data_IF_214511203201
#
_entry.id   IF_214511203201
#
_cell.length_a   1.000
_cell.length_b   1.000
_cell.length_c   1.000
_cell.angle_alpha   90.00
_cell.angle_beta   90.00
_cell.angle_gamma   90.00
#
_symmetry.space_group_name_H-M   'P 1'
#
loop_
_entity.id
_entity.type
_entity.pdbx_description
1 polymer ?
#
# COMPACT_ATOMS: atom_id res chain seq x y z
N UNK A 1 -9.93 -1.00 11.42
CA UNK A 1 -10.81 -0.09 10.50
C UNK A 1 -11.98 0.17 10.80
N UNK A 2 -12.91 -1.07 11.07
CA UNK A 2 -14.41 -1.21 11.32
C UNK A 2 -15.15 -1.75 10.16
N UNK A 3 -14.79 -0.99 9.26
CA UNK A 3 -15.92 -1.41 8.32
C UNK A 3 -15.48 -2.86 7.53
N UNK A 4 -14.84 -3.76 8.07
CA UNK A 4 -14.76 -4.83 7.79
C UNK A 4 -15.68 -5.74 8.71
N UNK A 5 -17.05 -6.56 7.95
CA UNK A 5 -17.87 -6.97 8.10
C UNK A 5 -18.05 -8.43 8.02
N UNK A 6 -17.29 -9.03 6.84
CA UNK A 6 -16.70 -10.40 6.57
C UNK A 6 -15.57 -10.46 5.97
N UNK A 7 -14.86 -11.45 6.09
CA UNK A 7 -13.34 -11.48 5.41
C UNK A 7 -13.01 -13.14 5.03
N UNK A 8 -12.34 -13.23 3.80
CA UNK A 8 -11.56 -14.34 3.62
C UNK A 8 -11.04 -14.92 4.34
N UNK A 9 -10.32 -16.37 4.15
CA UNK A 9 -9.15 -16.87 5.04
C UNK A 9 -8.06 -16.03 5.68
N UNK A 10 -7.54 -15.44 4.22
CA UNK A 10 -6.01 -14.77 4.75
C UNK A 10 -6.55 -13.46 4.11
N UNK A 11 -7.26 -12.44 4.83
CA UNK A 11 -7.37 -11.02 4.74
C UNK A 11 -6.24 -10.66 4.74
N UNK A 12 -5.57 -9.30 3.64
CA UNK A 12 -4.61 -8.02 3.69
C UNK A 12 -5.45 -7.08 5.08
N UNK A 13 -3.81 -6.76 5.68
CA UNK A 13 -4.17 -6.07 7.12
C UNK A 13 -4.89 -4.63 6.21
N UNK A 14 -5.61 -4.30 6.80
CA UNK A 14 -5.74 -2.69 6.03
C UNK A 14 -4.95 -1.54 6.21
N UNK A 15 -4.03 -1.76 7.66
CA UNK A 15 -2.82 -0.77 7.77
C UNK A 15 -1.86 -0.94 6.78
N UNK A 16 -1.58 -2.02 6.54
CA UNK A 16 -0.57 -2.53 5.96
C UNK A 16 -0.86 -2.40 4.39
N UNK A 17 -1.91 -2.79 3.76
CA UNK A 17 -2.74 -1.99 2.43
C UNK A 17 -2.40 -0.44 2.10
N UNK A 18 -3.36 0.37 2.71
CA UNK A 18 -3.31 1.40 3.56
C UNK A 18 -1.69 2.10 2.71
N UNK A 19 -0.56 1.50 3.20
CA UNK A 19 0.60 1.67 3.59
C UNK A 19 1.55 1.45 2.17
N UNK A 20 0.60 0.11 1.26
CA UNK A 20 1.23 -0.44 0.32
C UNK A 20 1.05 0.65 -0.85
N UNK A 21 -0.34 1.67 -0.99
CA UNK A 21 -1.04 2.02 -1.58
C UNK A 21 0.07 3.30 -2.07
N UNK A 22 -0.25 4.44 -0.40
CA UNK A 22 0.61 5.48 -0.04
C UNK A 22 2.28 5.68 -0.44
N UNK A 23 2.34 4.19 -0.41
CA UNK A 23 4.03 3.93 -1.38
C UNK A 23 4.24 4.14 -2.86
N UNK A 24 3.04 3.88 -3.35
CA UNK A 24 2.80 3.84 -4.73
C UNK A 24 3.23 5.67 -5.14
N UNK A 25 2.96 6.15 -4.22
CA UNK A 25 2.59 7.51 -4.59
C UNK A 25 0.84 8.09 -4.81
N UNK A 26 0.13 7.30 -5.35
CA UNK A 26 -1.17 7.72 -5.83
C UNK A 26 -1.92 7.94 -4.92
N UNK A 27 -2.79 8.63 -5.31
CA UNK A 27 -3.70 9.47 -4.38
C UNK A 27 -5.31 10.12 -5.07
N UNK A 28 -5.69 9.45 -5.75
CA UNK A 28 -6.84 9.48 -6.41
C UNK A 28 -6.75 10.08 -8.14
N UNK A 29 -5.20 10.39 -8.74
CA UNK A 29 -5.87 10.87 -10.12
C UNK A 29 -5.93 10.06 -11.41
N UNK A 30 -6.29 9.15 -11.12
CA UNK A 30 -6.58 7.66 -12.18
C UNK A 30 -7.49 6.37 -11.63
N UNK A 31 -7.37 5.97 -12.12
CA UNK A 31 -8.44 4.72 -11.56
C UNK A 31 -7.35 3.53 -11.01
N UNK A 32 -8.18 2.83 -10.03
CA UNK A 32 -7.37 1.72 -9.30
C UNK A 32 -7.67 0.60 -9.55
N UNK A 33 -6.95 -0.88 -9.78
CA UNK A 33 -7.20 -1.77 -10.20
C UNK A 33 -6.71 -3.02 -9.48
N UNK A 34 -7.71 -3.51 -8.92
CA UNK A 34 -7.33 -4.80 -8.26
C UNK A 34 -8.16 -6.06 -8.89
N UNK A 35 -7.33 -7.00 -9.86
CA UNK A 35 -7.92 -8.41 -10.09
C UNK A 35 -7.90 -9.12 -9.42
N UNK A 36 -7.31 -9.40 -8.13
CA UNK A 36 -7.06 -10.51 -7.13
C UNK A 36 -7.76 -9.99 -5.80
N UNK A 37 -8.92 -9.10 -5.77
CA UNK A 37 -9.47 -8.44 -4.84
C UNK A 37 -9.47 -9.33 -3.37
N UNK A 38 -10.16 -10.24 -3.42
CA UNK A 38 -10.58 -11.50 -2.42
C UNK A 38 -11.25 -10.15 -1.11
N UNK A 39 -11.18 -10.20 -0.13
CA UNK A 39 -12.52 -9.11 0.33
C UNK A 39 -12.51 -7.81 0.41
N UNK A 40 -11.53 -7.09 -0.70
CA UNK A 40 -11.96 -6.03 -1.18
C UNK A 40 -10.92 -4.81 -0.10
N UNK A 41 -10.27 -5.54 0.39
CA UNK A 41 -9.31 -4.39 1.42
C UNK A 41 -8.77 -3.32 0.80
N UNK A 42 -7.82 -3.69 -0.59
CA UNK A 42 -6.85 -2.59 -1.50
C UNK A 42 -7.98 -1.75 -1.91
N UNK A 43 -8.92 -2.02 -2.40
CA UNK A 43 -9.69 -1.27 -3.32
C UNK A 43 -10.82 -0.14 -2.10
N UNK A 44 -11.08 -0.72 -1.19
CA UNK A 44 -11.76 0.00 -0.26
C UNK A 44 -10.73 1.45 0.22
N UNK A 45 -9.36 0.77 0.91
CA UNK A 45 -8.23 1.74 1.49
C UNK A 45 -7.78 2.69 0.66
N UNK A 46 -7.95 2.19 -1.06
CA UNK A 46 -7.61 2.90 -2.31
C UNK A 46 -8.92 4.14 -2.64
N UNK A 47 -10.56 4.30 -2.44
CA UNK A 47 -11.52 4.66 -2.62
C UNK A 47 -10.93 5.94 -1.15
N UNK A 48 -10.79 5.29 -0.27
CA UNK A 48 -10.67 6.20 1.17
C UNK A 48 -9.65 7.14 1.20
N UNK A 49 -8.70 6.67 0.85
CA UNK A 49 -7.35 7.74 0.17
C UNK A 49 -7.24 8.33 -0.98
N UNK A 50 -8.16 8.03 -2.15
CA UNK A 50 -8.41 9.29 -3.32
C UNK A 50 -9.56 10.12 -2.04
N UNK A 51 -10.36 9.80 -1.69
CA UNK A 51 -11.38 10.85 -1.18
C UNK A 51 -10.88 11.38 0.42
N UNK A 52 -9.85 11.31 0.48
CA UNK A 52 -8.83 12.03 1.74
C UNK A 52 -9.84 11.18 3.01
N UNK A 53 -10.29 10.40 2.97
CA UNK A 53 -11.60 9.99 4.25
C UNK A 53 -10.54 9.64 5.25
N UNK A 54 -11.19 10.41 6.76
CA UNK A 54 -9.80 9.86 7.93
C UNK A 54 -10.13 8.47 8.33
N UNK A 55 -8.84 7.55 8.70
CA UNK A 55 -8.74 6.18 8.14
C UNK A 55 -9.30 5.46 9.78
N UNK A 56 -10.20 6.59 11.01
CA UNK A 56 -10.51 5.96 11.86
C UNK A 56 -11.95 6.44 11.91
N UNK A 57 -12.38 6.94 10.53
CA UNK A 57 -14.09 7.10 10.73
C UNK A 57 -15.17 5.73 11.03
N UNK A 58 -14.76 4.72 10.62
CA UNK A 58 -15.33 3.39 10.67
C UNK A 58 -15.03 3.02 12.48
N UNK A 59 -14.15 3.62 13.13
CA UNK A 59 -14.44 2.84 14.54
C UNK A 59 -15.38 3.64 15.56
N UNK A 60 -15.65 2.20 16.44
CA UNK A 60 -16.80 2.93 16.93
C UNK A 60 -16.31 3.49 18.33
N UNK A 61 -15.08 3.24 19.26
CA UNK A 61 -14.51 4.01 20.17
C UNK A 61 -13.16 4.05 19.82
N UNK A 62 -12.42 4.72 20.43
CA UNK A 62 -10.97 5.00 20.75
C UNK A 62 -10.26 4.79 21.98
N UNK A 63 -9.30 4.49 22.43
CA UNK A 63 -9.24 4.32 23.32
C UNK A 63 -8.32 5.58 24.38
N UNK A 64 -8.08 6.50 23.50
CA UNK A 64 -7.97 7.87 24.60
C UNK A 64 -9.44 8.22 24.69
N UNK A 65 -10.55 7.92 24.79
CA UNK A 65 -12.08 8.57 24.91
C UNK A 65 -12.55 8.12 26.76
N UNK A 66 -11.17 7.52 27.06
CA UNK A 66 -11.39 7.19 28.78
C UNK A 66 -10.44 7.46 29.21
N UNK A 67 -9.09 8.86 28.66
CA UNK A 67 -8.62 9.45 29.31
C UNK A 67 -9.08 10.55 30.09
N UNK A 68 -8.44 10.96 31.18
CA UNK A 68 -8.96 11.72 32.37
C UNK A 68 -9.47 13.31 31.73
N UNK A 69 -8.21 13.73 30.41
CA UNK A 69 -8.55 15.21 30.08
C UNK A 69 -8.81 14.49 28.48
N UNK A 70 -10.08 13.78 28.31
CA UNK A 70 -10.36 13.47 27.08
C UNK A 70 -11.65 14.84 27.11
N UNK A 71 -11.51 15.30 25.70
CA UNK A 71 -12.37 16.88 25.37
C UNK A 71 -13.33 16.39 24.34
N UNK A 72 -14.79 15.46 25.09
CA UNK A 72 -15.95 15.40 24.04
C UNK A 72 -15.85 16.60 22.70
N UNK A 73 -16.26 17.58 22.92
CA UNK A 73 -16.25 18.39 21.97
C UNK A 73 -15.47 18.77 20.93
N UNK A 74 -13.93 18.84 21.36
CA UNK A 74 -13.04 18.78 20.66
C UNK A 74 -12.83 17.43 19.48
N UNK A 75 -13.23 16.42 20.11
CA UNK A 75 -13.18 15.29 19.37
C UNK A 75 -14.57 15.60 18.60
N UNK A 76 -15.84 15.75 18.70
CA UNK A 76 -16.94 15.54 17.89
C UNK A 76 -16.26 16.87 16.40
N UNK A 77 -15.78 17.75 17.03
CA UNK A 77 -15.36 18.61 16.13
C UNK A 77 -14.18 18.10 14.92
N UNK A 78 -13.36 17.44 15.46
CA UNK A 78 -12.33 16.78 14.32
C UNK A 78 -13.43 15.57 14.09
N UNK A 79 -13.83 14.71 14.49
CA UNK A 79 -14.15 13.26 13.89
C UNK A 79 -15.46 13.66 12.38
N UNK A 80 -16.29 14.88 12.96
CA UNK A 80 -16.86 15.36 11.87
C UNK A 80 -16.83 16.52 10.93
N UNK A 81 -15.47 16.44 10.75
CA UNK A 81 -14.79 17.36 10.03
C UNK A 81 -14.01 16.78 8.60
N UNK A 82 -15.37 16.79 7.43
CA UNK A 82 -15.05 16.29 6.09
C UNK A 82 -14.39 17.30 5.33
N UNK A 83 -14.36 18.60 5.96
CA UNK A 83 -13.64 20.24 5.01
C UNK A 83 -12.23 19.35 4.25
N UNK A 84 -11.51 18.22 4.45
CA UNK A 84 -10.53 17.89 3.67
C UNK A 84 -11.00 17.13 3.11
N UNK A 85 -12.12 16.67 2.77
CA UNK A 85 -12.40 14.82 2.10
C UNK A 85 -12.49 15.52 -0.02
N UNK A 86 -12.06 15.07 -0.36
CA UNK A 86 -11.68 15.14 -2.06
C UNK A 86 -12.75 14.55 -2.96
N UNK A 87 -13.11 15.18 -4.15
CA UNK A 87 -13.68 14.69 -5.09
C UNK A 87 -13.41 13.33 -5.58
N UNK A 88 -13.53 12.69 -6.38
CA UNK A 88 -12.61 10.96 -6.93
C UNK A 88 -13.47 11.01 -7.93
N UNK A 89 -12.82 11.57 -9.04
CA UNK A 89 -13.56 11.34 -10.87
C UNK A 89 -13.30 10.33 -11.26
N UNK A 90 -12.24 9.37 -10.37
CA UNK A 90 -12.29 7.67 -11.12
C UNK A 90 -12.73 6.72 -10.32
N UNK A 91 -12.34 5.42 -10.97
CA UNK A 91 -12.86 4.15 -10.23
C UNK A 91 -11.31 3.57 -9.57
N UNK A 92 -12.59 2.43 -8.81
CA UNK A 92 -11.10 1.31 -8.09
C UNK A 92 -12.41 0.15 -8.77
N UNK A 93 -11.38 -0.46 -9.81
CA UNK A 93 -11.91 -1.93 -10.33
C UNK A 93 -11.27 -2.97 -9.78
N UNK A 94 -12.31 -4.03 -9.02
CA UNK A 94 -11.67 -5.25 -8.35
C UNK A 94 -12.47 -6.89 -8.87
N UNK A 95 -11.61 -7.26 -9.07
CA UNK A 95 -12.11 -8.82 -9.54
C UNK A 95 -11.63 -9.70 -8.73
N UNK A 96 -11.99 -10.61 -8.97
CA UNK A 96 -11.50 -12.16 -8.22
C UNK A 96 -12.48 -13.28 -8.91
N UNK A 97 -11.69 -14.21 -8.68
CA UNK A 97 -12.16 -15.78 -9.47
C UNK A 97 -13.19 -16.50 -9.12
N UNK A 98 -13.07 -16.10 -7.63
CA UNK A 98 -14.35 -16.73 -6.74
C UNK A 98 -15.46 -15.91 -6.02
N UNK A 99 -16.58 -15.92 -6.54
CA UNK A 99 -17.75 -15.74 -6.09
C UNK A 99 -18.43 -15.23 -4.95
N UNK A 100 -17.86 -16.31 -3.99
CA UNK A 100 -17.62 -15.72 -2.57
C UNK A 100 -16.99 -14.80 -1.94
N UNK A 101 -15.89 -14.63 -2.70
CA UNK A 101 -15.04 -13.24 -2.16
C UNK A 101 -15.51 -11.90 -2.54
N UNK A 102 -16.05 -11.90 -3.89
CA UNK A 102 -16.84 -10.84 -4.36
C UNK A 102 -17.91 -10.48 -3.60
N UNK A 103 -18.70 -11.35 -2.96
CA UNK A 103 -19.39 -10.88 -1.99
C UNK A 103 -19.61 -10.83 -0.86
N UNK A 104 -18.50 -11.35 -0.20
CA UNK A 104 -17.66 -10.55 1.24
C UNK A 104 -17.40 -9.45 0.59
N UNK A 105 -16.63 -8.84 -0.61
CA UNK A 105 -16.02 -7.57 -0.94
C UNK A 105 -17.22 -6.76 -0.77
N UNK A 106 -17.88 -6.64 -1.34
CA UNK A 106 -19.42 -6.26 -1.73
C UNK A 106 -19.90 -5.91 -0.50
N UNK A 107 -20.06 -6.39 0.69
CA UNK A 107 -20.89 -6.39 2.17
C UNK A 107 -19.66 -5.57 3.03
N UNK A 108 -18.24 -5.46 2.57
CA UNK A 108 -17.15 -4.62 3.61
C UNK A 108 -17.38 -3.56 2.29
N UNK A 109 -17.36 -2.95 1.28
CA UNK A 109 -17.46 -1.93 0.32
C UNK A 109 -18.72 -1.52 0.86
N UNK A 110 -20.11 -1.93 1.02
CA UNK A 110 -20.96 -1.38 1.34
C UNK A 110 -21.04 -0.61 2.82
N UNK A 111 -20.35 -1.57 3.75
CA UNK A 111 -20.48 -0.95 5.21
C UNK A 111 -19.51 0.01 5.22
N UNK A 112 -18.44 0.11 4.41
CA UNK A 112 -17.85 1.37 4.18
C UNK A 112 -18.39 2.69 3.58
N UNK A 113 -19.26 2.52 2.89
CA UNK A 113 -20.14 3.81 2.19
C UNK A 113 -19.54 3.81 0.32
N UNK A 114 -18.54 2.79 0.20
CA UNK A 114 -18.37 2.97 -1.05
C UNK A 114 -18.31 2.73 -2.56
N UNK A 115 -19.43 2.37 -2.45
CA UNK A 115 -20.11 1.13 -3.54
C UNK A 115 -20.29 2.40 -4.55
N UNK A 116 -20.46 3.77 -4.70
CA UNK A 116 -20.30 4.73 -5.61
C UNK A 116 -18.99 4.78 -6.33
N UNK A 117 -18.37 4.03 -5.67
CA UNK A 117 -16.24 4.44 -6.01
C UNK A 117 -16.18 2.69 -6.28
N UNK A 118 -16.49 2.09 -6.25
CA UNK A 118 -15.73 0.95 -6.33
C UNK A 118 -16.84 0.12 -7.59
N UNK A 119 -16.55 -0.66 -8.40
CA UNK A 119 -16.82 -1.73 -9.38
C UNK A 119 -16.08 -3.08 -9.02
N UNK A 120 -16.85 -4.04 -8.69
CA UNK A 120 -16.91 -5.22 -8.77
C UNK A 120 -17.30 -6.18 -10.29
N UNK A 121 -15.76 -7.47 -10.26
CA UNK A 121 -16.90 -8.48 -11.09
C UNK A 121 -16.18 -9.96 -10.47
N UNK A 122 -16.86 -10.84 -10.92
CA UNK A 122 -16.35 -11.93 -10.70
C UNK A 122 -16.03 -12.77 -12.17
N UNK A 123 -14.37 -12.43 -11.97
CA UNK A 123 -13.58 -12.81 -12.88
C UNK A 123 -12.33 -13.11 -12.72
N UNK A 124 -12.03 -14.56 -13.85
CA UNK A 124 -10.34 -14.58 -13.70
C UNK A 124 -9.39 -13.44 -14.42
N UNK A 125 -8.36 -13.82 -14.05
CA UNK A 125 -7.48 -12.56 -14.01
C UNK A 125 -7.10 -12.98 -15.32
N UNK A 126 -6.47 -14.44 -16.01
CA UNK A 126 -6.69 -14.24 -17.55
C UNK A 126 -7.92 -14.16 -18.42
N UNK A 127 -8.56 -13.73 -18.22
CA UNK A 127 -9.98 -13.57 -18.95
C UNK A 127 -9.66 -11.75 -18.97
N UNK A 128 -9.17 -10.94 -18.26
CA UNK A 128 -9.01 -9.70 -18.41
C UNK A 128 -8.44 -9.05 -19.62
N UNK A 129 -9.26 -8.72 -20.44
CA UNK A 129 -9.23 -8.25 -21.70
C UNK A 129 -8.28 -6.68 -22.17
N UNK A 130 -9.71 -5.80 -21.36
CA UNK A 130 -9.39 -3.83 -21.23
C UNK A 130 -8.59 -3.71 -19.75
N UNK A 131 -7.87 -2.84 -19.69
CA UNK A 131 -7.47 -1.96 -18.32
C UNK A 131 -8.13 -0.33 -18.68
N UNK A 132 -9.13 0.00 -17.75
CA UNK A 132 -9.39 1.33 -17.58
C UNK A 132 -8.73 2.11 -17.86
N UNK A 133 -8.31 3.41 -18.94
CA UNK A 133 -7.57 4.32 -18.66
C UNK A 133 -7.80 5.58 -18.39
N UNK A 134 -6.66 6.42 -17.98
CA UNK A 134 -5.21 6.05 -17.02
C UNK A 134 -5.72 5.43 -15.92
N UNK A 135 -4.65 4.36 -15.25
CA UNK A 135 -4.83 3.74 -14.54
C UNK A 135 -2.99 3.25 -13.36
N UNK A 136 -3.81 2.74 -12.60
CA UNK A 136 -2.54 2.02 -11.53
C UNK A 136 -2.79 0.54 -10.95
N UNK A 137 -2.19 -0.13 -11.43
CA UNK A 137 -2.42 -1.83 -10.50
C UNK A 137 -1.87 -2.10 -9.37
N UNK A 138 -2.80 -2.63 -7.86
CA UNK A 138 -1.95 -2.67 -6.88
C UNK A 138 -2.62 -3.91 -6.65
N UNK A 139 -1.86 -5.38 -6.54
CA UNK A 139 -2.44 -6.43 -6.20
C UNK A 139 -1.61 -7.81 -5.38
N UNK A 140 -2.22 -8.29 -4.39
CA UNK A 140 -2.03 -9.27 -3.55
C UNK A 140 -2.23 -10.39 -4.18
N UNK A 141 -1.49 -11.43 -5.15
CA UNK A 141 -2.34 -12.69 -5.76
C UNK A 141 -1.84 -13.69 -4.51
N UNK A 142 -2.59 -14.82 -4.53
CA UNK A 142 -2.88 -15.59 -3.34
C UNK A 142 -0.92 -16.38 -3.78
N UNK A 143 -0.61 -16.71 -2.52
CA UNK A 143 0.91 -17.34 -2.27
C UNK A 143 0.69 -18.27 -0.94
N UNK A 144 1.53 -19.10 -0.85
CA UNK A 144 1.58 -20.25 0.09
C UNK A 144 0.94 -21.18 0.19
N UNK A 145 0.37 -22.25 0.90
CA UNK A 145 0.24 -23.61 1.28
C UNK A 145 -0.52 -24.16 0.30
N UNK A 146 -1.67 -23.08 0.08
CA UNK A 146 -3.25 -23.45 -0.59
C UNK A 146 -3.04 -23.53 -1.82
N UNK A 147 -2.00 -23.34 -3.07
CA UNK A 147 -1.82 -23.64 -4.26
C UNK A 147 -0.43 -24.60 -4.57
N UNK A 148 -0.62 -25.55 -4.91
CA UNK A 148 0.39 -26.51 -5.20
C UNK A 148 1.45 -25.78 -5.82
N UNK A 149 3.05 -25.68 -5.70
CA UNK A 149 3.64 -25.23 -6.05
C UNK A 149 4.11 -24.53 -7.70
N UNK A 150 3.45 -25.96 -8.12
CA UNK A 150 3.70 -25.72 -9.98
C UNK A 150 2.67 -24.62 -10.64
N UNK A 151 1.34 -24.92 -9.94
CA UNK A 151 -0.05 -23.74 -10.31
C UNK A 151 0.50 -22.21 -9.61
N UNK A 152 1.00 -22.42 -8.41
CA UNK A 152 1.34 -21.08 -7.88
C UNK A 152 2.15 -20.27 -9.18
N UNK A 153 3.05 -21.04 -9.62
CA UNK A 153 4.49 -20.64 -10.75
C UNK A 153 4.01 -19.88 -12.04
N UNK A 154 2.75 -21.18 -12.29
CA UNK A 154 2.19 -20.87 -13.45
C UNK A 154 0.94 -19.72 -13.72
N UNK A 155 0.53 -19.31 -12.23
CA UNK A 155 -0.18 -18.23 -11.78
C UNK A 155 0.79 -17.17 -12.37
N UNK A 156 1.66 -16.78 -11.81
CA UNK A 156 2.38 -15.37 -11.72
C UNK A 156 3.08 -15.50 -13.48
N UNK A 157 3.28 -16.41 -13.86
CA UNK A 157 3.71 -16.26 -15.53
C UNK A 157 2.23 -15.70 -16.35
N UNK A 158 0.90 -16.26 -15.72
CA UNK A 158 -0.24 -15.84 -16.71
C UNK A 158 -0.17 -14.27 -15.92
N UNK A 159 -0.01 -13.92 -14.68
CA UNK A 159 -0.01 -12.36 -14.51
C UNK A 159 0.84 -11.73 -15.23
N UNK A 160 1.91 -12.01 -15.92
CA UNK A 160 3.19 -11.78 -16.31
C UNK A 160 3.03 -11.30 -17.48
N UNK A 161 2.16 -12.01 -18.17
CA UNK A 161 1.65 -12.24 -19.51
C UNK A 161 0.65 -10.96 -19.72
N UNK A 162 -0.65 -11.18 -18.84
CA UNK A 162 -1.77 -10.50 -19.13
C UNK A 162 -0.96 -9.06 -18.47
N UNK A 163 -0.46 -8.45 -17.48
CA UNK A 163 0.30 -7.12 -17.37
C UNK A 163 0.88 -6.89 -18.70
N UNK A 164 1.69 -7.45 -19.21
CA UNK A 164 2.42 -7.06 -20.37
C UNK A 164 1.11 -6.68 -21.30
N UNK A 165 0.56 -7.19 -22.01
CA UNK A 165 -0.66 -7.32 -23.44
C UNK A 165 -1.88 -6.30 -22.86
N UNK A 166 -1.98 -6.37 -21.14
CA UNK A 166 -3.46 -5.49 -21.19
C UNK A 166 -3.33 -4.75 -20.11
N UNK A 167 -1.89 -3.98 -19.68
CA UNK A 167 -1.94 -2.95 -18.91
C UNK A 167 -1.43 -1.97 -19.32
N UNK A 168 -0.54 -2.01 -20.92
CA UNK A 168 0.28 -0.86 -21.19
C UNK A 168 0.18 0.35 -20.58
N UNK A 169 1.48 1.28 -20.28
CA UNK A 169 0.85 2.68 -19.31
C UNK A 169 0.81 2.77 -18.15
N UNK A 170 0.36 1.21 -17.59
CA UNK A 170 0.39 1.36 -16.09
C UNK A 170 2.07 0.98 -15.10
N UNK A 171 1.85 1.85 -14.21
CA UNK A 171 2.67 1.05 -12.96
C UNK A 171 1.80 -0.08 -11.84
N UNK A 172 2.49 -1.36 -12.25
CA UNK A 172 1.98 -2.64 -11.57
C UNK A 172 2.99 -2.83 -9.94
N UNK A 173 2.10 -2.75 -9.13
CA UNK A 173 2.59 -3.20 -7.73
C UNK A 173 1.65 -4.29 -7.48
N UNK A 174 2.85 -5.57 -7.37
CA UNK A 174 2.55 -6.80 -6.96
C UNK A 174 3.63 -7.08 -5.80
N UNK A 175 2.24 -7.71 -4.25
CA UNK A 175 3.18 -8.24 -3.36
C UNK A 175 3.31 -9.72 -3.59
N UNK A 176 4.70 -10.26 -2.94
CA UNK A 176 4.36 -11.97 -2.68
C UNK A 176 5.88 -11.53 -1.86
N UNK A 177 5.90 -13.41 -1.18
CA UNK A 177 6.93 -13.64 -0.17
C UNK A 177 8.05 -15.00 -0.65
N UNK A 178 7.55 -15.23 -2.26
CA UNK A 178 8.57 -15.92 -2.98
C UNK A 178 8.98 -15.32 -3.86
N UNK A 179 10.61 -15.26 -4.22
CA UNK A 179 11.57 -14.87 -5.37
C UNK A 179 10.97 -15.31 -6.57
N UNK A 180 10.82 -17.04 -6.51
CA UNK A 180 10.36 -17.63 -7.84
C UNK A 180 9.63 -17.22 -8.17
N UNK A 181 8.47 -16.65 -7.95
CA UNK A 181 7.31 -16.06 -8.33
C UNK A 181 7.03 -14.54 -8.90
N UNK A 182 8.31 -13.69 -8.52
CA UNK A 182 8.66 -13.29 -9.31
C UNK A 182 9.61 -13.35 -10.54
N UNK A 183 9.94 -14.05 -10.50
CA UNK A 183 10.85 -15.05 -11.45
C UNK A 183 10.32 -14.82 -12.74
N UNK A 184 8.79 -15.57 -12.27
CA UNK A 184 7.73 -15.89 -13.59
C UNK A 184 7.04 -14.93 -13.88
N UNK A 185 6.88 -13.92 -13.40
CA UNK A 185 6.34 -12.41 -14.33
C UNK A 185 7.17 -12.27 -15.56
N UNK A 186 8.60 -12.45 -15.29
CA UNK A 186 9.56 -12.06 -17.04
C UNK A 186 9.51 -10.38 -17.34
N UNK A 187 9.30 -9.52 -16.18
CA UNK A 187 9.63 -8.41 -16.28
C UNK A 187 10.47 -8.02 -14.81
N UNK A 188 11.26 -6.87 -15.76
CA UNK A 188 12.24 -6.19 -14.55
C UNK A 188 11.41 -5.03 -13.77
N UNK A 189 11.79 -5.20 -12.18
CA UNK A 189 11.08 -4.40 -11.39
C UNK A 189 11.81 -2.84 -11.92
N UNK A 190 11.12 -1.70 -11.36
CA UNK A 190 11.98 -0.42 -11.32
C UNK A 190 11.95 -0.21 -9.86
N UNK A 191 10.96 -0.92 -8.85
CA UNK A 191 11.09 -0.35 -7.40
C UNK A 191 11.07 -2.01 -6.59
N UNK A 192 11.68 -2.20 -5.80
CA UNK A 192 11.53 -2.74 -4.51
C UNK A 192 11.83 -2.87 -3.37
N UNK A 193 10.69 -3.09 -2.67
CA UNK A 193 11.09 -2.77 -0.92
C UNK A 193 10.48 -4.22 -0.12
N UNK A 194 11.12 -4.61 1.11
CA UNK A 194 10.61 -5.67 1.91
C UNK A 194 9.14 -4.77 2.54
N UNK A 195 7.79 -5.93 3.06
CA UNK A 195 7.03 -5.58 3.98
C UNK A 195 7.19 -6.76 4.62
N UNK A 196 6.18 -6.46 5.98
CA UNK A 196 5.80 -7.50 6.72
C UNK A 196 4.47 -7.93 6.70
N UNK A 197 4.22 -9.05 5.72
CA UNK A 197 2.37 -9.50 6.24
C UNK A 197 2.26 -10.49 6.71
N UNK A 198 1.80 -9.72 8.13
CA UNK A 198 1.52 -10.26 9.81
C UNK A 198 3.30 -11.40 9.98
N UNK A 199 3.15 -12.51 9.96
CA UNK A 199 4.89 -13.30 10.16
C UNK A 199 5.53 -13.50 8.92
N UNK A 200 5.23 -13.33 7.92
CA UNK A 200 5.53 -13.34 6.28
C UNK A 200 6.20 -12.35 6.06
N UNK A 201 7.79 -12.30 6.03
CA UNK A 201 8.93 -11.66 5.03
C UNK A 201 8.44 -11.33 3.08
N UNK A 202 7.66 -10.28 3.03
CA UNK A 202 7.47 -10.36 1.57
C UNK A 202 8.25 -9.41 1.03
N UNK A 203 7.77 -9.19 -0.54
CA UNK A 203 8.55 -8.06 -0.85
C UNK A 203 7.44 -7.56 -1.86
N UNK A 204 7.63 -6.52 -2.19
CA UNK A 204 6.41 -5.37 -3.05
C UNK A 204 7.21 -4.63 -3.83
N UNK A 205 6.67 -5.16 -5.14
CA UNK A 205 7.32 -5.18 -6.44
C UNK A 205 6.84 -4.08 -7.54
N UNK A 206 6.94 -2.89 -7.87
CA UNK A 206 6.69 -2.30 -9.13
C UNK A 206 7.23 -2.72 -10.15
N UNK A 207 6.51 -2.61 -11.23
CA UNK A 207 6.96 -2.86 -12.63
C UNK A 207 6.19 -1.66 -13.56
N UNK A 208 7.14 -0.95 -14.23
CA UNK A 208 6.24 0.00 -15.43
C UNK A 208 6.36 -0.78 -16.96
N UNK A 209 4.91 -0.27 -16.85
CA UNK A 209 4.30 -1.37 -18.40
C UNK A 209 4.25 0.00 -19.98
N UNK A 210 5.53 -0.86 -20.39
CA UNK A 210 5.55 0.66 -21.49
C UNK A 210 5.27 -0.27 -23.11
N UNK A 211 4.82 0.31 -23.83
CA UNK A 211 5.07 -0.26 -25.09
C UNK A 211 6.53 0.00 -26.15
N UNK A 212 7.50 -0.71 -26.64
CA UNK A 212 8.52 -0.76 -26.86
C UNK A 212 9.68 -0.85 -25.96
N UNK A 213 11.26 -0.48 -27.05
CA UNK A 213 12.03 -0.95 -26.02
C UNK A 213 12.02 -0.26 -24.58
N UNK A 214 12.98 -0.32 -23.48
CA UNK A 214 13.47 -0.10 -22.36
C UNK A 214 14.47 1.30 -22.37
N UNK A 215 15.04 1.35 -23.64
CA UNK A 215 16.30 2.86 -23.55
C UNK A 215 14.86 3.51 -24.12
N UNK A 216 14.11 3.49 -25.08
CA UNK A 216 13.37 4.54 -25.78
C UNK A 216 12.61 5.53 -24.51
N UNK A 217 11.94 4.45 -23.62
CA UNK A 217 11.12 4.76 -22.73
C UNK A 217 12.17 5.61 -21.47
N UNK A 218 13.35 5.21 -21.33
CA UNK A 218 13.72 5.99 -20.44
C UNK A 218 14.04 7.11 -21.06
N UNK A 219 14.79 7.42 -22.25
CA UNK A 219 14.88 8.59 -22.84
C UNK A 219 13.92 9.47 -22.97
N UNK A 220 12.54 9.24 -22.97
CA UNK A 220 11.69 9.96 -23.26
C UNK A 220 11.35 10.50 -21.51
N UNK A 221 11.15 9.78 -20.52
CA UNK A 221 10.87 10.32 -19.08
C UNK A 221 11.99 11.13 -18.57
N UNK A 222 13.34 11.34 -19.45
CA UNK A 222 14.16 11.91 -18.92
C UNK A 222 14.38 13.44 -19.87
N UNK A 223 13.49 13.51 -20.93
CA UNK A 223 13.08 14.30 -21.67
C UNK A 223 11.61 15.51 -21.36
N UNK A 224 10.70 14.54 -20.57
CA UNK A 224 9.96 14.74 -19.56
C UNK A 224 10.06 15.71 -18.56
N UNK A 225 11.51 15.18 -17.77
CA UNK A 225 12.13 15.47 -16.78
C UNK A 225 12.54 16.90 -17.07
N UNK A 226 13.36 17.24 -18.18
CA UNK A 226 13.98 18.44 -18.32
C UNK A 226 13.11 19.59 -18.24
N UNK A 227 12.00 19.15 -18.71
CA UNK A 227 11.16 20.29 -18.89
C UNK A 227 10.32 20.70 -17.36
N UNK A 228 10.82 20.52 -15.96
CA UNK A 228 10.43 20.61 -14.85
C UNK A 228 11.33 22.17 -14.89
N UNK A 229 10.65 22.82 -14.20
CA UNK A 229 11.55 24.37 -14.02
C UNK A 229 12.50 24.35 -12.32
N UNK A 230 13.79 24.44 -13.11
CA UNK A 230 14.76 23.99 -12.04
C UNK A 230 14.82 24.62 -10.50
N UNK A 231 14.90 23.89 -9.72
CA UNK A 231 14.31 23.49 -8.20
C UNK A 231 15.43 24.78 -8.09
N UNK A 232 15.47 25.98 -7.18
CA UNK A 232 16.09 27.00 -7.14
C UNK A 232 16.90 26.67 -6.24
N UNK A 233 18.10 27.30 -6.84
CA UNK A 233 19.53 27.12 -5.57
C UNK A 233 19.35 27.09 -4.28
N UNK A 234 19.81 26.36 -3.32
CA UNK A 234 19.85 26.52 -2.21
C UNK A 234 21.02 27.69 -2.27
N UNK A 235 20.74 28.60 -1.62
CA UNK A 235 22.11 29.23 -0.90
C UNK A 235 22.99 29.12 -0.41
N UNK A 236 24.67 29.14 -1.02
CA UNK A 236 25.82 28.13 -0.95
C UNK A 236 26.16 29.46 0.83
N UNK A 237 25.88 28.28 1.71
CA UNK A 237 26.74 28.92 3.01
C UNK A 237 28.39 28.78 2.79
N UNK A 238 29.09 29.98 2.77
CA UNK A 238 30.10 30.50 2.89
C UNK A 238 30.75 29.43 4.10
N UNK A 239 31.87 28.52 3.47
CA UNK A 239 32.92 27.91 4.50
C UNK A 239 33.57 29.06 5.26
N UNK A 240 33.20 28.93 6.50
CA UNK A 240 34.07 29.84 7.49
C UNK A 240 35.29 29.16 7.37
N UNK A 241 36.43 29.26 7.72
CA UNK A 241 38.34 29.20 7.76
C UNK A 241 38.21 28.72 9.15
N UNK A 242 39.06 27.27 8.78
CA UNK A 242 39.61 25.98 9.94
C UNK A 242 40.12 26.61 10.88
N UNK A 243 39.51 26.83 11.73
CA UNK A 243 40.30 26.81 13.48
C UNK A 243 40.88 25.35 13.97
N UNK A 244 41.81 25.06 13.42
CA UNK A 244 42.87 24.52 14.12
C UNK A 244 42.91 24.66 15.59
N UNK A 245 42.26 24.12 16.88
CA UNK A 245 42.79 24.07 18.16
C UNK A 245 41.61 23.89 18.93
N UNK A 246 41.31 22.33 19.30
CA UNK A 246 40.03 21.63 20.17
C UNK A 246 41.61 21.35 21.60
N UNK A 247 41.31 21.69 22.45
CA UNK A 247 41.90 20.90 24.18
C UNK A 247 40.98 19.65 24.00
N UNK A 248 42.12 18.92 24.24
CA UNK A 248 41.58 17.18 24.64
C UNK A 248 40.71 17.39 25.70
N UNK A 249 39.09 17.24 26.05
CA UNK A 249 38.77 16.87 27.07
C UNK A 249 38.44 15.09 27.39
N UNK A 250 38.65 14.45 28.31
CA UNK A 250 39.40 13.16 28.88
C UNK A 250 37.19 12.98 28.87
N UNK A 251 37.08 12.31 28.28
CA UNK A 251 35.67 11.82 28.55
C UNK A 251 35.29 10.87 29.67
N UNK A 252 34.93 11.30 30.95
CA UNK A 252 34.57 10.17 31.89
C UNK A 252 33.55 9.82 31.65
N UNK A 253 33.53 8.18 31.69
CA UNK A 253 32.42 7.74 31.21
C UNK A 253 30.85 7.45 32.93
N UNK A 254 29.96 8.23 32.51
CA UNK A 254 29.41 8.55 32.78
C UNK A 254 28.08 7.18 32.55
N UNK A 255 27.96 5.95 33.25
CA UNK A 255 27.37 5.06 32.73
C UNK A 255 25.61 5.27 32.67
N UNK A 256 24.73 4.97 31.88
CA UNK A 256 23.61 5.37 31.21
C UNK A 256 23.15 3.74 31.99
N UNK A 257 22.41 4.02 32.98
CA UNK A 257 21.50 3.08 33.37
C UNK A 257 20.19 3.25 32.76
N UNK A 258 19.50 2.09 31.72
CA UNK A 258 18.77 2.00 31.19
C UNK A 258 17.99 1.10 32.24
N UNK A 259 16.96 2.10 32.56
CA UNK A 259 15.68 1.41 33.58
C UNK A 259 14.73 0.26 32.67
N UNK A 260 14.78 -0.86 32.83
CA UNK A 260 14.14 -1.69 31.89
C UNK A 260 13.16 -2.02 33.04
N UNK A 261 12.17 -1.74 32.93
CA UNK A 261 11.08 -2.18 33.72
C UNK A 261 10.43 -3.42 33.24
N UNK A 262 10.57 -4.54 33.98
CA UNK A 262 9.79 -5.87 33.42
C UNK A 262 8.38 -5.96 33.01
N UNK A 263 8.21 -6.97 31.78
CA UNK A 263 7.01 -6.77 31.23
C UNK A 263 5.97 -7.39 32.28
N UNK A 264 4.42 -7.40 32.22
CA UNK A 264 3.87 -8.43 33.49
C UNK A 264 3.33 -9.57 32.72
N UNK A 265 4.20 -9.88 32.26
CA UNK A 265 4.05 -11.57 31.93
C UNK A 265 5.00 -12.68 32.67
N UNK A 266 5.58 -11.65 33.68
CA UNK A 266 6.90 -13.19 34.06
C UNK A 266 6.44 -13.00 35.82
N UNK A 267 4.72 -12.97 35.86
CA UNK A 267 4.48 -13.40 37.18
C UNK A 267 3.16 -14.36 36.82
N UNK A 268 3.71 -15.67 36.92
CA UNK A 268 3.00 -16.85 37.09
C UNK A 268 4.24 -18.44 37.32
N UNK A 269 4.95 -18.65 37.51
CA UNK A 269 5.25 -19.83 38.06
C UNK A 269 5.55 -19.54 39.64
N UNK A 270 5.07 -19.86 40.61
CA UNK A 270 5.12 -20.48 42.34
C UNK A 270 3.78 -20.74 42.79
N UNK A 271 3.53 -22.21 42.79
CA UNK A 271 2.36 -22.91 44.01
C UNK A 271 2.01 -23.47 43.57
#
# INVERSE_FOLDING_TARGET
RGYRVDQTEAPLNEVLAAGMILKTGWKGESNFVDPMCGSGTLLIEAAMIALNIAPGVHRKEFAFEKWIDFDQELFDRIYNDESQEREFNFKCYGADINPAAIEIAEKNIRSAGLMKYIELRTQPFQQCTEAPQPGIMVTNPPYGERISSRDLLGLYNMIGERVKHVFTGYKVWILSYKDECFDKIGLKPSEKMKLMNGSLECEYRCYDIFEGKIKDYKKALNEEGEARPSRPERPSFERKPDRSSRPNFRTDRMDCLLYTSPSPRDRSVSR
#
